data_IF_644829101062
#
_entry.id   IF_644829101062
#
_cell.length_a   1.000
_cell.length_b   1.000
_cell.length_c   1.000
_cell.angle_alpha   90.00
_cell.angle_beta   90.00
_cell.angle_gamma   90.00
#
_symmetry.space_group_name_H-M   'P 1'
#
loop_
_entity.id
_entity.type
_entity.pdbx_description
1 polymer ?
#
# COMPACT_ATOMS: atom_id res chain seq x y z
N UNK A 1 4.04 -32.05 9.03
CA UNK A 1 4.04 -30.92 9.45
C UNK A 1 4.91 -29.57 8.79
N UNK A 2 4.21 -28.98 8.08
CA UNK A 2 4.47 -27.68 7.45
C UNK A 2 5.62 -26.63 7.59
N UNK A 3 6.78 -26.98 7.99
CA UNK A 3 7.90 -25.58 8.48
C UNK A 3 7.38 -24.64 7.54
N UNK A 4 5.88 -23.87 8.38
CA UNK A 4 6.08 -22.45 7.42
C UNK A 4 7.20 -21.32 7.91
N UNK A 5 8.00 -21.40 6.84
CA UNK A 5 8.92 -20.23 7.48
C UNK A 5 8.61 -19.13 7.67
N UNK A 6 9.13 -18.48 8.51
CA UNK A 6 8.37 -17.25 9.21
C UNK A 6 9.49 -16.02 8.61
N UNK A 7 8.44 -15.45 8.07
CA UNK A 7 9.26 -14.39 6.71
C UNK A 7 9.20 -13.42 7.99
N UNK A 8 10.85 -12.90 8.02
CA UNK A 8 11.63 -11.63 8.85
C UNK A 8 11.15 -10.36 7.95
N UNK A 9 10.49 -9.90 7.85
CA UNK A 9 10.38 -8.70 6.74
C UNK A 9 12.25 -7.71 7.42
N UNK A 10 12.27 -6.97 5.76
CA UNK A 10 13.54 -6.01 6.16
C UNK A 10 13.08 -4.37 6.25
N UNK A 11 14.03 -3.67 6.58
CA UNK A 11 13.92 -2.45 7.03
C UNK A 11 12.97 -1.83 6.22
N UNK A 12 13.40 -2.05 4.64
CA UNK A 12 12.55 -0.99 3.69
C UNK A 12 10.93 -1.35 4.07
N UNK A 13 11.00 -2.91 3.82
CA UNK A 13 9.21 -3.66 3.59
C UNK A 13 8.73 -2.57 5.03
N UNK A 14 9.50 -2.84 6.31
CA UNK A 14 9.21 -1.90 7.23
C UNK A 14 8.66 -0.50 7.27
N UNK A 15 9.56 -0.01 7.01
CA UNK A 15 9.24 1.78 6.14
C UNK A 15 7.85 1.69 5.27
N UNK A 16 7.87 1.02 4.80
CA UNK A 16 6.72 0.61 3.67
C UNK A 16 5.39 1.09 4.97
N UNK A 17 5.25 0.02 5.29
CA UNK A 17 4.07 -0.20 6.53
C UNK A 17 3.59 0.79 6.98
N UNK A 18 4.97 1.62 7.78
CA UNK A 18 4.65 2.72 8.59
C UNK A 18 4.41 3.50 7.79
N UNK A 19 4.72 4.19 6.58
CA UNK A 19 3.92 4.98 5.53
C UNK A 19 2.07 5.09 5.21
N UNK A 20 2.43 3.37 5.24
CA UNK A 20 0.81 3.22 4.47
C UNK A 20 0.09 3.74 6.19
N UNK A 21 0.24 3.31 7.11
CA UNK A 21 -0.19 3.03 8.50
C UNK A 21 -0.28 5.01 9.24
N UNK A 22 0.60 6.16 8.47
CA UNK A 22 0.64 7.06 8.45
C UNK A 22 -0.68 7.46 7.34
N UNK A 23 -0.18 7.09 6.22
CA UNK A 23 -1.87 7.43 4.83
C UNK A 23 -3.08 6.93 5.67
N UNK A 24 -3.02 5.49 6.25
CA UNK A 24 -4.13 5.72 6.76
C UNK A 24 -4.76 6.37 7.77
N UNK A 25 -3.71 7.00 8.36
CA UNK A 25 -4.22 7.72 9.44
C UNK A 25 -4.68 9.33 9.20
N UNK A 26 -4.10 9.95 8.15
CA UNK A 26 -4.14 11.18 7.99
C UNK A 26 -5.29 10.91 6.35
N UNK A 27 -6.06 10.07 6.41
CA UNK A 27 -6.47 9.98 5.37
C UNK A 27 -6.31 10.13 4.21
N UNK A 28 -4.75 10.05 3.77
CA UNK A 28 -4.09 10.24 2.64
C UNK A 28 -4.38 8.81 1.40
N UNK A 29 -5.87 8.54 1.65
CA UNK A 29 -6.32 7.12 0.58
C UNK A 29 -7.03 7.72 -0.57
N UNK A 30 -7.08 6.96 -1.33
CA UNK A 30 -8.01 6.80 -2.74
C UNK A 30 -8.80 5.91 -2.72
N UNK A 31 -10.12 5.97 -3.51
CA UNK A 31 -11.12 4.94 -3.72
C UNK A 31 -10.44 4.33 -5.21
N UNK A 32 -10.74 2.89 -5.22
CA UNK A 32 -10.61 2.19 -6.87
C UNK A 32 -11.89 3.10 -8.31
N UNK A 33 -12.82 3.78 -7.73
CA UNK A 33 -13.61 4.69 -8.61
C UNK A 33 -12.70 6.14 -8.95
N UNK A 34 -11.98 6.43 -7.82
CA UNK A 34 -11.32 7.51 -8.01
C UNK A 34 -9.97 7.80 -8.91
N UNK A 35 -9.52 6.61 -8.42
CA UNK A 35 -8.25 5.95 -9.36
C UNK A 35 -7.98 5.89 -10.83
N UNK A 36 -9.16 5.18 -10.67
CA UNK A 36 -10.22 4.81 -12.43
C UNK A 36 -10.03 5.65 -13.33
N UNK A 37 -11.04 6.91 -12.40
CA UNK A 37 -10.73 7.93 -13.20
C UNK A 37 -9.96 9.32 -13.40
N UNK A 38 -8.97 9.00 -12.69
CA UNK A 38 -7.35 9.49 -13.08
C UNK A 38 -7.15 8.68 -14.14
N UNK A 39 -6.88 7.61 -14.37
CA UNK A 39 -5.89 6.43 -14.94
C UNK A 39 -6.87 7.19 -16.46
N UNK A 40 -8.16 7.48 -16.90
CA UNK A 40 -8.49 7.73 -17.52
C UNK A 40 -8.24 9.00 -18.58
N UNK A 41 -8.29 9.83 -17.47
CA UNK A 41 -7.46 11.40 -17.30
C UNK A 41 -6.38 11.37 -18.34
N UNK A 42 -5.31 10.13 -17.16
CA UNK A 42 -4.14 10.43 -17.99
C UNK A 42 -3.74 9.80 -19.25
N UNK A 43 -4.61 8.66 -19.76
CA UNK A 43 -4.94 7.67 -21.18
C UNK A 43 -5.36 9.06 -22.25
N UNK A 44 -5.73 10.32 -21.83
CA UNK A 44 -6.24 11.00 -23.03
C UNK A 44 -5.91 12.45 -23.29
#
# INVERSE_FOLDING_TARGET
MNNQEIYQLDEEEIDIIRQSEEDIKYGRVISQEDLDRQNLEWLS
#
